data_IF_244093844373
#
_entry.id   IF_244093844373
#
_cell.length_a   1.000
_cell.length_b   1.000
_cell.length_c   1.000
_cell.angle_alpha   90.00
_cell.angle_beta   90.00
_cell.angle_gamma   90.00
#
_symmetry.space_group_name_H-M   'P 1'
#
loop_
_entity.id
_entity.type
_entity.pdbx_description
1 polymer ?
#
# COMPACT_ATOMS: atom_id res chain seq x y z
N UNK A 1 -27.17 12.99 -1.01
CA UNK A 1 -26.34 11.87 0.13
C UNK A 1 -24.97 11.78 -0.53
N UNK A 2 -23.93 11.76 -0.65
CA UNK A 2 -22.67 11.06 -1.03
C UNK A 2 -22.15 10.04 0.48
N UNK A 3 -22.18 8.85 -0.59
CA UNK A 3 -21.74 7.90 0.19
C UNK A 3 -19.98 8.08 0.83
N UNK A 4 -19.70 8.40 1.64
CA UNK A 4 -18.11 8.20 1.79
C UNK A 4 -17.71 6.98 2.31
N UNK A 5 -16.78 6.21 1.84
CA UNK A 5 -16.33 5.46 2.75
C UNK A 5 -15.55 5.35 3.75
N UNK A 6 -15.69 4.37 4.84
CA UNK A 6 -14.84 4.95 5.93
C UNK A 6 -12.75 5.14 5.45
N UNK A 7 -12.28 5.40 6.23
CA UNK A 7 -11.06 5.52 6.22
C UNK A 7 -9.92 4.32 5.75
N UNK A 8 -10.86 3.21 6.64
CA UNK A 8 -9.99 1.86 6.91
C UNK A 8 -10.14 0.80 5.64
N UNK A 9 -11.42 1.27 5.22
CA UNK A 9 -12.73 1.00 3.65
C UNK A 9 -11.52 1.48 2.71
N UNK A 10 -10.99 2.73 2.82
CA UNK A 10 -10.32 3.69 1.81
C UNK A 10 -8.94 2.62 1.38
N UNK A 11 -8.66 2.74 2.79
CA UNK A 11 -6.92 2.35 2.57
C UNK A 11 -6.75 0.77 2.27
N UNK A 12 -7.82 -0.49 2.71
CA UNK A 12 -8.04 -1.34 2.03
C UNK A 12 -8.22 -1.66 0.33
N UNK A 13 -9.02 -0.11 -0.18
CA UNK A 13 -8.97 -0.15 -1.79
C UNK A 13 -7.86 0.00 -2.01
N UNK A 14 -7.08 1.25 -1.31
CA UNK A 14 -5.63 1.64 -2.21
C UNK A 14 -4.51 0.45 -1.87
N UNK A 15 -4.94 -0.45 -0.88
CA UNK A 15 -3.56 -1.70 -0.72
C UNK A 15 -3.67 -2.70 -2.05
N UNK A 16 -5.35 -2.81 -2.60
CA UNK A 16 -5.88 -3.60 -3.21
C UNK A 16 -4.67 -3.48 -4.59
N UNK A 17 -5.14 -1.54 -4.99
CA UNK A 17 -4.32 -1.41 -5.69
C UNK A 17 -3.08 -1.21 -6.14
N UNK A 18 -2.33 -1.19 -4.67
CA UNK A 18 -1.06 -1.21 -4.86
C UNK A 18 -0.62 -2.44 -5.22
N UNK A 19 -1.00 -3.66 -4.43
CA UNK A 19 -0.87 -5.18 -4.91
C UNK A 19 -0.82 -5.99 -6.06
N UNK A 20 -2.34 -5.81 -6.15
CA UNK A 20 -2.59 -6.40 -7.24
C UNK A 20 -2.67 -6.37 -8.81
N UNK A 21 -2.35 -4.49 -9.36
CA UNK A 21 -2.65 -4.34 -10.12
C UNK A 21 -0.92 -4.11 -10.76
N UNK A 22 -0.72 -4.73 -11.91
CA UNK A 22 0.30 -4.83 -12.54
C UNK A 22 0.90 -3.93 -13.31
N UNK A 23 2.08 -3.49 -12.54
CA UNK A 23 2.72 -2.36 -13.05
C UNK A 23 3.59 -2.51 -13.99
N UNK A 24 3.37 -2.53 -15.42
CA UNK A 24 4.03 -3.79 -16.54
C UNK A 24 5.46 -2.56 -17.02
N UNK A 25 5.18 -1.42 -17.13
CA UNK A 25 6.91 -0.46 -17.09
C UNK A 25 7.11 0.68 -15.97
N UNK A 26 5.80 0.71 -15.20
CA UNK A 26 5.86 2.33 -14.72
C UNK A 26 5.51 1.89 -13.07
N UNK A 27 6.55 2.31 -12.70
CA UNK A 27 5.97 2.48 -10.87
C UNK A 27 5.66 3.72 -10.52
N UNK A 28 4.59 3.32 -9.83
CA UNK A 28 3.63 4.12 -8.95
C UNK A 28 3.90 4.62 -7.61
N UNK A 29 4.77 5.42 -7.42
CA UNK A 29 4.91 5.94 -6.68
C UNK A 29 4.14 7.03 -5.45
N UNK A 30 2.49 7.00 -6.20
CA UNK A 30 1.69 7.75 -5.15
C UNK A 30 1.17 7.32 -4.38
N UNK A 31 0.72 5.85 -4.68
CA UNK A 31 0.09 4.75 -4.01
C UNK A 31 1.18 4.42 -2.77
N UNK A 32 2.32 4.49 -2.83
CA UNK A 32 3.21 4.30 -1.78
C UNK A 32 3.48 4.94 -0.77
N UNK A 33 2.88 6.58 -1.58
CA UNK A 33 2.98 7.51 -0.41
C UNK A 33 2.21 7.68 0.38
N UNK A 34 0.65 7.57 -0.44
CA UNK A 34 -0.41 7.18 0.11
C UNK A 34 -0.30 5.93 1.58
N UNK A 35 0.49 5.13 0.98
CA UNK A 35 0.29 4.04 1.83
C UNK A 35 1.53 4.26 3.35
N UNK A 36 2.60 5.11 3.14
CA UNK A 36 2.88 5.69 4.11
C UNK A 36 2.33 6.75 5.20
N UNK A 37 1.65 7.33 4.62
CA UNK A 37 0.69 8.03 4.91
C UNK A 37 -0.34 7.78 5.71
N UNK A 38 -1.06 7.06 5.57
CA UNK A 38 -1.97 5.67 6.28
C UNK A 38 -1.35 5.17 7.36
N UNK A 39 -0.38 4.60 6.99
CA UNK A 39 0.58 3.78 8.50
C UNK A 39 1.09 5.23 9.41
N UNK A 40 1.49 6.28 8.67
CA UNK A 40 1.83 7.02 9.81
C UNK A 40 0.46 7.70 10.56
N UNK A 41 -0.39 7.39 10.22
CA UNK A 41 -2.09 8.29 10.70
C UNK A 41 -2.32 7.18 11.56
N UNK A 42 -1.79 5.88 11.46
CA UNK A 42 -2.20 4.81 12.92
C UNK A 42 -3.54 4.34 12.12
N UNK A 43 -3.81 4.62 11.02
CA UNK A 43 -4.78 4.15 10.07
C UNK A 43 -5.18 2.43 10.15
N UNK A 44 -5.53 1.39 10.70
CA UNK A 44 -6.18 0.46 10.63
C UNK A 44 -6.39 -0.02 9.25
N UNK A 45 -5.82 -1.24 8.86
CA UNK A 45 -6.00 -1.94 7.81
C UNK A 45 -7.36 -2.94 7.73
N UNK A 46 -8.61 -2.25 6.88
CA UNK A 46 -9.63 -3.36 7.31
C UNK A 46 -9.52 -4.75 5.99
N UNK A 47 -9.03 -5.89 6.91
CA UNK A 47 -8.64 -6.87 6.09
C UNK A 47 -9.97 -7.57 5.94
N UNK A 48 -10.70 -7.35 6.32
CA UNK A 48 -12.26 -7.81 5.77
C UNK A 48 -12.79 -7.83 4.29
N UNK A 49 -12.64 -6.20 4.02
CA UNK A 49 -12.65 -5.55 2.79
C UNK A 49 -12.23 -5.70 2.21
N UNK A 50 -10.25 -5.72 2.70
CA UNK A 50 -9.29 -6.17 1.60
C UNK A 50 -9.61 -7.27 1.06
N UNK A 51 -9.92 -8.60 1.16
CA UNK A 51 -9.68 -9.91 1.03
C UNK A 51 -11.45 -10.00 0.37
N UNK A 52 -12.26 -9.22 0.70
CA UNK A 52 -14.02 -9.02 0.06
C UNK A 52 -13.11 -8.76 -1.29
N UNK A 53 -12.83 -7.55 -1.56
CA UNK A 53 -12.41 -6.75 -3.02
C UNK A 53 -11.38 -7.76 -3.64
N UNK A 54 -10.03 -8.89 -3.07
CA UNK A 54 -9.77 -9.81 -3.80
C UNK A 54 -10.19 -10.99 -4.14
N UNK A 55 -11.08 -11.46 -3.46
CA UNK A 55 -11.99 -12.13 -3.91
C UNK A 55 -12.93 -11.32 -5.18
N UNK A 56 -13.11 -10.60 -5.49
CA UNK A 56 -14.21 -9.55 -6.27
C UNK A 56 -13.27 -9.66 -7.85
N UNK A 57 -12.12 -9.52 -7.54
CA UNK A 57 -11.32 -9.20 -8.32
C UNK A 57 -10.78 -10.19 -9.04
N UNK A 58 -11.15 -11.49 -8.37
CA UNK A 58 -10.62 -12.89 -8.76
C UNK A 58 -9.13 -13.14 -8.57
N UNK A 59 -8.37 -12.29 -7.87
CA UNK A 59 -7.01 -11.95 -7.74
C UNK A 59 -6.48 -13.06 -6.11
N UNK A 60 -7.63 -14.05 -5.70
CA UNK A 60 -7.14 -14.67 -4.69
C UNK A 60 -8.54 -15.44 -4.68
N UNK A 61 -8.12 -16.91 -4.26
CA UNK A 61 -9.49 -17.97 -4.41
C UNK A 61 -9.42 -18.21 -2.84
N UNK A 62 -9.13 -17.58 -1.57
CA UNK A 62 -8.67 -18.36 -0.52
C UNK A 62 -9.87 -16.78 0.17
N UNK A 63 -10.24 -17.37 0.89
CA UNK A 63 -11.83 -16.51 1.59
C UNK A 63 -11.18 -15.74 2.72
N UNK A 64 -10.08 -15.96 3.11
CA UNK A 64 -9.70 -15.77 4.36
C UNK A 64 -7.83 -15.08 4.31
N UNK A 65 -7.85 -13.53 3.95
CA UNK A 65 -6.34 -12.87 3.47
C UNK A 65 -6.12 -12.42 4.81
N UNK A 66 -5.24 -12.67 5.34
CA UNK A 66 -4.19 -12.99 6.98
C UNK A 66 -3.59 -11.72 6.92
N UNK A 67 -3.18 -11.14 7.78
CA UNK A 67 -2.23 -10.05 7.85
C UNK A 67 -0.63 -10.60 7.38
N UNK A 68 -0.44 -11.91 7.93
CA UNK A 68 0.86 -12.24 7.58
C UNK A 68 0.85 -12.15 5.99
N UNK A 69 -0.10 -13.01 5.24
CA UNK A 69 -0.39 -12.59 3.95
C UNK A 69 0.12 -11.18 3.03
N UNK A 70 -0.69 -10.27 3.28
CA UNK A 70 -0.55 -8.86 3.51
C UNK A 70 0.90 -8.18 3.38
N UNK A 71 1.66 -8.69 4.67
CA UNK A 71 2.90 -8.16 4.88
C UNK A 71 3.95 -9.10 4.27
N UNK A 72 3.77 -10.08 3.87
CA UNK A 72 4.50 -10.91 3.05
C UNK A 72 4.65 -10.90 1.82
N UNK A 73 3.05 -10.33 0.68
CA UNK A 73 3.18 -10.05 -0.61
C UNK A 73 3.83 -8.38 -0.45
N UNK A 74 3.84 -7.86 0.89
CA UNK A 74 4.20 -6.10 0.59
C UNK A 74 5.63 -5.95 0.73
N UNK A 75 6.22 -7.16 1.43
CA UNK A 75 7.34 -7.66 1.55
C UNK A 75 8.19 -7.77 -0.03
N UNK A 76 7.82 -8.60 -0.71
CA UNK A 76 8.03 -9.06 -1.98
C UNK A 76 8.26 -7.94 -2.57
N UNK A 77 6.88 -7.10 -2.79
CA UNK A 77 7.07 -5.56 -3.73
C UNK A 77 8.18 -4.77 -3.68
N UNK A 78 8.54 -4.52 -2.12
CA UNK A 78 9.59 -3.49 -1.49
C UNK A 78 10.72 -3.93 -1.99
N UNK A 79 11.17 -5.53 -2.03
CA UNK A 79 12.43 -6.22 -2.38
C UNK A 79 12.40 -6.16 -3.81
N UNK A 80 11.04 -6.28 -4.96
CA UNK A 80 10.91 -6.19 -6.26
C UNK A 80 10.63 -4.84 -7.10
N UNK A 81 10.74 -3.29 -6.28
CA UNK A 81 10.25 -2.34 -6.58
C UNK A 81 11.78 -1.57 -6.69
N UNK A 82 12.13 -0.70 -7.77
CA UNK A 82 12.98 0.17 -7.58
C UNK A 82 12.50 1.35 -6.95
N UNK A 83 13.02 2.29 -6.18
CA UNK A 83 12.50 3.53 -4.93
C UNK A 83 13.72 4.44 -5.93
N UNK A 84 14.17 4.57 -6.67
CA UNK A 84 14.77 5.68 -7.68
C UNK A 84 13.48 6.18 -8.30
N UNK A 85 13.12 4.82 -9.50
CA UNK A 85 11.45 5.79 -9.72
C UNK A 85 10.73 5.64 -9.24
N UNK A 86 10.47 5.31 -7.93
CA UNK A 86 9.69 5.86 -6.90
C UNK A 86 9.68 6.87 -6.21
N UNK A 87 10.46 7.71 -6.32
CA UNK A 87 11.03 9.19 -5.72
C UNK A 87 11.02 9.49 -6.94
N UNK A 88 11.11 9.67 -8.22
CA UNK A 88 10.95 10.11 -9.44
C UNK A 88 9.21 10.51 -9.75
N UNK A 89 8.91 9.06 -9.74
CA UNK A 89 6.91 9.52 -9.87
C UNK A 89 6.57 10.54 -9.25
N UNK A 90 7.59 10.70 -8.05
CA UNK A 90 6.20 11.30 -6.53
C UNK A 90 7.22 12.71 -6.55
N UNK A 91 8.27 13.18 -6.76
CA UNK A 91 9.25 14.35 -6.48
C UNK A 91 8.14 15.65 -7.26
N UNK A 92 7.83 15.61 -8.58
CA UNK A 92 6.97 16.62 -8.61
C UNK A 92 5.75 16.90 -7.96
N UNK A 93 5.01 16.00 -7.13
CA UNK A 93 3.83 16.31 -6.25
C UNK A 93 4.34 16.35 -4.98
N UNK A 94 5.87 16.68 -4.53
CA UNK A 94 5.53 17.07 -3.18
C UNK A 94 6.60 18.49 -3.15
N UNK A 95 6.47 19.30 -2.37
CA UNK A 95 7.32 20.44 -2.57
C UNK A 95 8.55 19.95 -1.60
N UNK A 96 8.67 18.92 -0.53
CA UNK A 96 9.59 18.91 0.32
C UNK A 96 10.39 16.96 -0.16
N UNK A 97 11.32 17.18 -1.19
CA UNK A 97 12.13 15.63 -1.21
C UNK A 97 12.56 15.59 -0.63
N UNK A 98 13.16 15.66 0.43
CA UNK A 98 13.86 15.40 2.28
C UNK A 98 12.71 13.57 2.47
N UNK A 99 11.53 14.40 2.44
CA UNK A 99 10.61 12.91 2.74
C UNK A 99 10.70 11.78 2.03
N UNK A 100 11.13 11.51 0.61
CA UNK A 100 11.48 10.76 -0.56
C UNK A 100 13.10 10.24 -0.32
N UNK A 101 13.92 10.95 0.77
CA UNK A 101 15.37 10.64 0.78
C UNK A 101 15.09 9.16 1.76
N UNK A 102 14.73 9.20 2.65
CA UNK A 102 14.61 8.30 3.80
C UNK A 102 13.57 6.91 3.07
N UNK A 103 13.31 6.90 1.74
CA UNK A 103 12.72 5.70 1.02
C UNK A 103 13.60 5.06 0.73
N UNK A 104 13.36 3.59 1.16
CA UNK A 104 14.25 2.28 0.97
C UNK A 104 13.79 1.22 1.67
N UNK A 105 13.96 -0.10 1.02
CA UNK A 105 13.58 -1.25 1.34
C UNK A 105 13.30 -1.43 2.84
N UNK A 106 14.44 -0.77 3.73
CA UNK A 106 14.35 -1.18 4.53
C UNK A 106 13.20 -0.44 5.68
N UNK A 107 13.46 1.39 5.18
CA UNK A 107 12.40 1.86 5.57
C UNK A 107 10.92 1.18 5.75
N UNK A 108 10.69 0.95 4.50
CA UNK A 108 9.34 -0.04 4.10
C UNK A 108 8.73 -0.85 4.86
N UNK A 109 9.87 -1.90 5.19
CA UNK A 109 9.88 -2.65 6.25
C UNK A 109 9.88 -2.73 7.86
N UNK A 110 10.24 -1.41 8.02
CA UNK A 110 10.08 -0.78 9.81
C UNK A 110 8.74 -0.52 9.38
N UNK A 111 8.21 0.38 8.26
CA UNK A 111 7.35 0.39 8.29
C UNK A 111 5.83 0.02 8.46
N UNK A 112 6.14 -1.10 7.69
CA UNK A 112 5.34 -2.23 8.01
C UNK A 112 5.09 -3.05 9.23
N UNK A 113 5.94 -2.76 10.04
CA UNK A 113 5.96 -3.24 11.60
C UNK A 113 5.10 -2.57 12.21
N UNK A 114 4.59 -1.33 11.65
CA UNK A 114 4.05 -0.27 12.66
C UNK A 114 2.63 -0.16 12.23
N UNK A 115 2.50 -0.71 11.11
CA UNK A 115 1.09 -1.37 10.16
C UNK A 115 -0.05 -1.75 11.38
N UNK A 116 -1.37 -1.29 11.61
CA UNK A 116 -1.99 -1.82 12.37
C UNK A 116 -3.17 -2.42 11.21
N UNK A 117 -3.80 -3.36 11.79
CA UNK A 117 -4.44 -4.57 11.52
C UNK A 117 -6.04 -4.38 12.20
N UNK A 118 -7.36 -4.29 11.28
CA UNK A 118 -8.48 -4.21 12.00
C UNK A 118 -9.22 -5.67 12.36
#
# INVERSE_FOLDING_TARGET
YVRCFDRPSLFAGKMHALLFRKWINRVKGRDWYDLEWYIKKGIPLDLNHFAKRAKDTGDRKEDELKEKDVKDMLKEKFSTVSFENLKEDVRPFIKDDKVLEIWSEQYFKDLLDRMKFQ
#
